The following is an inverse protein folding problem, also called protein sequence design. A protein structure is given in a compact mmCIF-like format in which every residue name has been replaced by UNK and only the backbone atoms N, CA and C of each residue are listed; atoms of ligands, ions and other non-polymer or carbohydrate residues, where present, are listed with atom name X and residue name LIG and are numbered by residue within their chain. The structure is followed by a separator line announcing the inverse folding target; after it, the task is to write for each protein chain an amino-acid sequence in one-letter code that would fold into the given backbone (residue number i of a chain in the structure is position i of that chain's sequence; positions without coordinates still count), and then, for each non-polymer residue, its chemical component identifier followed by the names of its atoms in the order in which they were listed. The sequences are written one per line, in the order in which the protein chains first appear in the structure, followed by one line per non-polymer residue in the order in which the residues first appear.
data_IF_588631700722
#
_entry.id   IF_588631700722
#
_cell.length_a   1.000
_cell.length_b   1.000
_cell.length_c   1.000
_cell.angle_alpha   90.00
_cell.angle_beta   90.00
_cell.angle_gamma   90.00
#
_symmetry.space_group_name_H-M   'P 1'
#
loop_
_entity.id
_entity.type
_entity.pdbx_description
1 polymer ?
#
# COMPACT_ATOMS: atom_id res chain seq x y z
N UNK A 1 -9.02 67.11 7.43
CA UNK A 1 -9.98 67.65 6.49
C UNK A 1 -9.61 66.56 5.28
N UNK A 2 -10.57 66.43 4.22
CA UNK A 2 -11.86 66.48 3.43
C UNK A 2 -12.38 65.24 3.72
N UNK A 3 -13.97 65.50 3.77
CA UNK A 3 -14.89 64.65 3.59
C UNK A 3 -15.94 65.09 2.26
N UNK A 4 -16.17 63.85 1.40
CA UNK A 4 -17.51 63.96 0.96
C UNK A 4 -17.93 63.05 -0.10
N UNK A 5 -18.80 62.19 -0.71
CA UNK A 5 -19.97 62.04 0.22
C UNK A 5 -20.42 60.74 -0.14
N UNK A 6 -21.37 60.02 0.63
CA UNK A 6 -22.32 58.85 0.48
C UNK A 6 -23.64 59.56 -0.77
N UNK A 7 -23.56 58.27 -1.70
CA UNK A 7 -24.86 58.69 -2.80
C UNK A 7 -25.21 57.24 -2.26
N UNK A 8 -26.53 57.41 -1.96
CA UNK A 8 -27.93 56.47 -2.14
C UNK A 8 -28.40 56.68 -3.45
N UNK A 9 -28.69 55.26 -3.99
CA UNK A 9 -30.29 55.37 -3.88
C UNK A 9 -30.98 53.88 -4.70
N UNK A 10 -31.68 53.53 -4.78
CA UNK A 10 -32.28 52.07 -4.11
C UNK A 10 -33.48 51.74 -5.51
N UNK A 11 -33.63 50.25 -6.07
CA UNK A 11 -35.13 50.20 -6.43
C UNK A 11 -35.21 49.37 -7.54
N UNK A 12 -35.61 47.70 -7.80
CA UNK A 12 -36.01 47.11 -8.54
C UNK A 12 -35.35 45.40 -7.81
N UNK A 13 -36.15 45.35 -6.80
CA UNK A 13 -38.23 44.84 -7.47
C UNK A 13 -37.93 43.48 -8.36
N UNK A 14 -37.89 42.28 -7.58
CA UNK A 14 -38.06 41.17 -7.72
C UNK A 14 -39.76 40.04 -7.29
N UNK A 15 -40.47 40.16 -7.68
CA UNK A 15 -41.82 39.56 -7.33
C UNK A 15 -41.72 38.52 -6.88
N UNK A 16 -42.60 38.56 -5.30
CA UNK A 16 -43.35 37.38 -4.70
C UNK A 16 -43.76 36.24 -5.26
N UNK A 17 -42.81 34.99 -4.82
CA UNK A 17 -44.04 33.42 -4.94
C UNK A 17 -43.91 32.79 -3.95
N UNK A 18 -44.89 33.18 -3.32
CA UNK A 18 -45.39 32.61 -2.01
C UNK A 18 -45.72 31.30 -2.02
N UNK A 19 -45.20 29.72 -1.92
CA UNK A 19 -45.44 28.72 -1.61
C UNK A 19 -45.45 28.45 -0.13
N UNK A 20 -46.19 27.96 0.95
CA UNK A 20 -46.37 27.89 2.31
C UNK A 20 -45.51 26.39 2.29
N UNK A 21 -45.14 25.81 3.44
CA UNK A 21 -44.58 24.75 3.78
C UNK A 21 -45.42 23.72 4.63
N UNK A 22 -45.45 22.70 3.75
CA UNK A 22 -45.86 20.85 4.77
C UNK A 22 -44.72 19.98 4.81
N UNK A 23 -44.28 19.81 6.25
CA UNK A 23 -43.71 18.68 7.06
C UNK A 23 -42.90 17.67 6.53
N UNK A 24 -41.40 17.78 7.07
CA UNK A 24 -41.11 16.22 6.81
C UNK A 24 -39.30 16.07 7.42
N UNK A 25 -39.26 15.98 8.72
CA UNK A 25 -37.98 14.99 9.38
C UNK A 25 -36.68 15.79 9.11
N UNK A 26 -36.33 16.16 10.43
CA UNK A 26 -34.83 16.03 11.26
C UNK A 26 -34.64 14.87 11.82
N UNK A 27 -33.64 13.60 10.78
CA UNK A 27 -33.47 13.11 11.66
C UNK A 27 -31.85 12.79 10.60
N UNK A 28 -30.46 13.53 11.76
CA UNK A 28 -29.44 13.30 11.30
C UNK A 28 -28.75 12.42 10.44
N UNK A 29 -28.08 13.49 9.88
CA UNK A 29 -27.05 13.18 9.15
C UNK A 29 -25.76 12.09 10.11
N UNK A 30 -25.78 11.23 9.85
CA UNK A 30 -24.93 10.35 11.07
C UNK A 30 -24.40 9.07 10.01
N UNK A 31 -24.45 8.71 8.66
CA UNK A 31 -23.68 7.25 8.08
C UNK A 31 -21.87 7.54 8.42
N UNK A 32 -21.74 6.85 9.01
CA UNK A 32 -20.34 6.74 9.41
C UNK A 32 -19.71 6.06 8.52
N UNK A 33 -18.70 6.32 7.68
CA UNK A 33 -17.49 6.39 6.74
C UNK A 33 -17.29 4.62 7.17
N UNK A 34 -17.58 3.96 6.50
CA UNK A 34 -17.18 1.92 6.77
C UNK A 34 -16.10 1.89 5.61
N UNK A 35 -15.04 2.13 5.71
CA UNK A 35 -13.69 1.54 4.67
C UNK A 35 -13.83 -0.26 4.24
N UNK A 36 -13.92 -0.57 3.11
CA UNK A 36 -14.68 -1.23 2.26
C UNK A 36 -15.36 -1.64 1.44
N UNK A 37 -15.48 -0.96 0.23
CA UNK A 37 -16.21 -0.81 -0.85
C UNK A 37 -16.14 -2.17 -1.64
N UNK A 38 -17.21 -3.24 -1.42
CA UNK A 38 -17.52 -4.07 -2.34
C UNK A 38 -18.59 -3.53 -3.57
N UNK A 39 -17.88 -2.88 -4.62
CA UNK A 39 -19.23 -2.33 -5.54
C UNK A 39 -20.20 -2.93 -5.59
N UNK A 40 -21.09 -3.30 -5.46
CA UNK A 40 -22.80 -3.83 -5.94
C UNK A 40 -23.28 -3.20 -7.24
N UNK A 41 -22.46 -4.03 -8.28
CA UNK A 41 -23.17 -3.86 -9.84
C UNK A 41 -24.71 -4.48 -9.38
N UNK A 42 -25.77 -3.91 -9.69
CA UNK A 42 -27.33 -4.36 -9.88
C UNK A 42 -27.32 -5.12 -11.21
N UNK A 43 -27.20 -6.74 -11.20
CA UNK A 43 -27.55 -7.36 -12.10
C UNK A 43 -29.00 -7.09 -12.69
N UNK A 44 -29.46 -7.20 -14.02
CA UNK A 44 -30.87 -7.33 -14.35
C UNK A 44 -31.71 -8.50 -13.88
N UNK A 45 -33.01 -8.56 -12.92
CA UNK A 45 -34.09 -9.75 -13.14
C UNK A 45 -33.59 -10.79 -14.39
N UNK A 46 -33.40 -11.41 -14.64
CA UNK A 46 -33.56 -12.14 -15.71
C UNK A 46 -32.33 -13.30 -16.28
N UNK A 47 -31.63 -13.51 -15.29
CA UNK A 47 -30.41 -14.29 -15.21
C UNK A 47 -29.44 -15.20 -14.54
N UNK A 48 -30.15 -16.37 -14.89
CA UNK A 48 -29.98 -17.74 -13.29
C UNK A 48 -29.30 -18.57 -14.40
N UNK A 49 -28.12 -19.61 -13.80
CA UNK A 49 -27.54 -19.55 -12.81
C UNK A 49 -26.07 -19.70 -13.47
N UNK A 50 -24.54 -19.34 -13.87
CA UNK A 50 -23.87 -20.73 -14.14
C UNK A 50 -22.64 -19.68 -14.50
N UNK A 51 -21.45 -20.23 -13.22
CA UNK A 51 -20.40 -19.72 -13.07
C UNK A 51 -20.02 -18.30 -11.55
N UNK A 52 -19.25 -19.02 -10.61
CA UNK A 52 -18.47 -18.15 -9.90
C UNK A 52 -18.11 -17.27 -10.73
N UNK A 53 -17.69 -16.03 -10.58
CA UNK A 53 -17.13 -15.05 -11.03
C UNK A 53 -15.98 -14.76 -10.06
N UNK A 54 -14.56 -15.56 -10.03
CA UNK A 54 -13.20 -15.44 -9.45
C UNK A 54 -13.16 -14.05 -9.06
N UNK A 55 -13.58 -13.53 -7.80
CA UNK A 55 -13.17 -12.48 -7.28
C UNK A 55 -11.54 -12.72 -6.70
N UNK A 56 -11.10 -14.48 -6.75
CA UNK A 56 -9.68 -14.21 -6.22
C UNK A 56 -8.17 -13.58 -7.01
N UNK A 57 -8.96 -13.68 -8.84
CA UNK A 57 -7.47 -13.87 -9.41
C UNK A 57 -6.57 -12.20 -9.46
N UNK A 58 -7.35 -11.00 -8.74
CA UNK A 58 -6.35 -10.07 -8.55
C UNK A 58 -5.16 -10.05 -7.64
N UNK A 59 -5.80 -10.61 -6.40
CA UNK A 59 -4.83 -11.07 -4.98
C UNK A 59 -3.64 -11.80 -5.20
N UNK A 60 -4.33 -12.86 -6.44
CA UNK A 60 -3.50 -14.34 -6.84
C UNK A 60 -1.81 -13.68 -7.37
N UNK A 61 -2.02 -12.75 -8.46
CA UNK A 61 -1.41 -12.40 -9.07
C UNK A 61 -0.16 -11.35 -8.15
N UNK A 62 -0.95 -10.54 -7.45
CA UNK A 62 -0.11 -8.94 -6.61
C UNK A 62 0.58 -10.23 -5.37
N UNK A 63 0.36 -11.27 -5.10
CA UNK A 63 0.40 -12.02 -3.88
C UNK A 63 1.98 -12.74 -4.64
N UNK A 64 1.94 -13.29 -6.26
CA UNK A 64 2.50 -14.02 -6.88
C UNK A 64 3.98 -13.37 -6.87
N UNK A 65 3.82 -11.77 -7.23
CA UNK A 65 4.87 -10.85 -7.93
C UNK A 65 5.68 -10.51 -6.00
N UNK A 66 5.19 -10.40 -5.29
CA UNK A 66 5.79 -10.38 -4.09
C UNK A 66 6.88 -11.24 -3.61
N UNK A 67 6.02 -12.27 -3.74
CA UNK A 67 6.58 -13.96 -3.70
C UNK A 67 8.18 -13.78 -4.85
N UNK A 68 7.70 -13.91 -6.04
CA UNK A 68 9.31 -13.68 -6.97
C UNK A 68 10.49 -12.80 -6.18
N UNK A 69 9.88 -11.46 -6.23
CA UNK A 69 10.61 -10.61 -5.14
C UNK A 69 11.34 -10.51 -4.39
N UNK A 70 10.93 -11.17 -3.43
CA UNK A 70 11.04 -12.20 -1.74
C UNK A 70 12.40 -13.32 -2.50
N UNK A 71 11.71 -14.24 -3.34
CA UNK A 71 12.63 -15.16 -3.88
C UNK A 71 14.32 -14.56 -5.02
N UNK A 72 14.20 -13.36 -5.61
CA UNK A 72 14.69 -12.49 -6.08
C UNK A 72 15.80 -12.31 -5.16
N UNK A 73 15.35 -11.53 -3.75
CA UNK A 73 16.44 -11.21 -2.82
C UNK A 73 16.87 -12.28 -2.43
N UNK A 74 16.69 -13.34 -1.73
CA UNK A 74 17.09 -14.59 -1.31
C UNK A 74 18.51 -14.86 -2.04
N UNK A 75 17.99 -14.91 -3.06
CA UNK A 75 18.89 -15.51 -4.51
C UNK A 75 20.16 -14.36 -4.50
N UNK A 76 19.51 -13.45 -4.77
CA UNK A 76 20.85 -12.17 -4.97
C UNK A 76 21.87 -12.50 -3.23
N UNK A 77 21.39 -12.65 -1.61
CA UNK A 77 21.93 -12.58 -0.55
C UNK A 77 22.94 -13.99 -0.89
N UNK A 78 22.13 -15.19 -0.98
CA UNK A 78 22.99 -16.63 -1.34
C UNK A 78 24.47 -16.33 -2.23
N UNK A 79 24.07 -15.80 -3.32
CA UNK A 79 24.75 -15.43 -4.14
C UNK A 79 26.15 -14.73 -4.15
N UNK A 80 26.16 -13.62 -2.88
CA UNK A 80 26.94 -12.46 -2.67
C UNK A 80 27.39 -13.68 -1.06
N UNK A 81 27.03 -14.09 -0.59
CA UNK A 81 27.24 -15.16 0.68
C UNK A 81 28.67 -16.08 -0.13
N UNK A 82 28.11 -17.14 -1.19
CA UNK A 82 28.42 -17.88 -1.76
C UNK A 82 30.09 -17.59 -2.20
N UNK A 83 30.12 -16.21 -2.26
CA UNK A 83 31.13 -15.74 -3.41
C UNK A 83 32.86 -15.78 -1.91
N UNK A 84 31.90 -15.22 -0.82
CA UNK A 84 33.22 -15.14 -0.39
C UNK A 84 33.16 -15.10 1.24
N UNK A 85 31.95 -16.33 1.44
CA UNK A 85 31.69 -17.17 2.46
C UNK A 85 31.49 -16.72 3.77
N UNK A 86 32.31 -15.61 4.17
CA UNK A 86 32.48 -14.20 5.47
C UNK A 86 31.69 -13.17 5.05
N UNK A 87 30.63 -12.27 5.38
CA UNK A 87 30.28 -10.91 5.17
C UNK A 87 29.92 -10.54 6.45
N UNK A 88 29.93 -9.07 6.08
CA UNK A 88 29.63 -8.13 7.73
C UNK A 88 28.20 -7.92 7.36
N UNK A 89 27.18 -7.62 8.18
CA UNK A 89 26.22 -7.30 8.28
C UNK A 89 25.83 -5.98 7.28
N UNK A 90 26.46 -4.74 7.48
CA UNK A 90 26.14 -3.60 6.93
C UNK A 90 26.39 -3.55 5.60
N UNK A 91 27.48 -4.44 5.20
CA UNK A 91 28.17 -4.54 3.88
C UNK A 91 27.13 -5.55 2.82
N UNK A 92 27.07 -6.60 3.45
CA UNK A 92 25.93 -7.38 2.79
C UNK A 92 24.32 -6.84 2.72
N UNK A 93 24.05 -5.92 4.02
CA UNK A 93 22.52 -5.21 3.51
C UNK A 93 22.90 -4.47 1.63
N UNK A 94 23.86 -3.37 1.96
CA UNK A 94 24.44 -2.60 0.77
C UNK A 94 24.70 -3.41 -0.69
N UNK A 95 25.73 -4.50 -0.20
CA UNK A 95 25.36 -5.53 -1.67
C UNK A 95 24.56 -5.44 -2.14
N UNK A 96 23.45 -5.85 -1.44
CA UNK A 96 22.01 -6.53 -2.13
C UNK A 96 21.33 -5.39 -2.23
N UNK A 97 21.19 -4.14 -1.91
CA UNK A 97 20.64 -3.23 -2.44
C UNK A 97 21.20 -2.48 -3.69
N UNK A 98 22.27 -2.21 -4.15
CA UNK A 98 23.39 -2.03 -5.19
C UNK A 98 23.15 -2.59 -6.29
N UNK A 99 23.07 -4.69 -5.85
CA UNK A 99 22.85 -5.55 -6.82
C UNK A 99 21.14 -5.87 -7.27
N UNK A 100 20.30 -5.13 -7.11
CA UNK A 100 19.02 -5.51 -7.04
C UNK A 100 17.87 -3.79 -7.33
N UNK A 101 19.46 -2.58 -7.07
CA UNK A 101 18.64 -1.22 -7.28
C UNK A 101 17.71 -0.48 -8.89
N UNK A 102 18.58 -1.74 -10.10
CA UNK A 102 17.88 -1.20 -11.09
C UNK A 102 16.47 -2.05 -11.23
N UNK A 103 15.84 -2.97 -10.56
CA UNK A 103 14.76 -3.80 -10.76
C UNK A 103 13.85 -3.44 -9.64
N UNK A 104 14.33 -3.28 -8.43
CA UNK A 104 13.26 -3.00 -7.11
C UNK A 104 13.58 -1.33 -6.47
N UNK A 105 12.71 -1.60 -5.60
CA UNK A 105 13.00 -0.26 -4.13
C UNK A 105 13.06 -1.13 -3.65
N UNK A 106 13.89 -1.91 -3.10
CA UNK A 106 14.22 -2.45 -1.98
C UNK A 106 14.45 -1.23 -0.55
N UNK A 107 13.55 -1.84 0.68
CA UNK A 107 13.42 -1.47 1.71
C UNK A 107 15.32 -2.50 2.49
N UNK A 108 15.39 -1.64 3.27
CA UNK A 108 16.12 -2.12 4.65
C UNK A 108 15.51 -3.29 5.57
N UNK A 109 14.01 -3.25 5.80
CA UNK A 109 13.42 -4.09 6.39
C UNK A 109 13.40 -5.07 6.00
N UNK A 110 13.10 -5.14 4.41
CA UNK A 110 12.36 -6.70 3.56
C UNK A 110 13.69 -7.35 3.54
N UNK A 111 15.15 -6.65 3.42
CA UNK A 111 16.96 -7.45 3.80
C UNK A 111 16.77 -8.29 4.30
N UNK A 112 16.70 -7.65 6.09
CA UNK A 112 16.70 -8.01 7.11
C UNK A 112 15.68 -9.27 7.65
N UNK A 113 14.38 -9.36 7.02
CA UNK A 113 13.47 -10.19 7.14
C UNK A 113 13.69 -11.06 6.71
N UNK A 114 14.48 -11.25 5.09
CA UNK A 114 15.28 -12.48 4.13
C UNK A 114 17.12 -13.01 4.97
N UNK A 115 17.21 -11.67 5.28
CA UNK A 115 18.61 -12.63 6.24
C UNK A 115 18.24 -13.45 7.51
N UNK A 116 17.16 -13.15 8.27
CA UNK A 116 16.24 -13.82 9.44
C UNK A 116 16.03 -15.23 8.78
N UNK A 117 15.14 -15.03 7.30
CA UNK A 117 14.56 -16.19 6.78
C UNK A 117 15.91 -17.35 6.45
N UNK A 118 17.00 -17.22 6.01
CA UNK A 118 18.13 -17.76 5.47
C UNK A 118 18.75 -18.43 6.69
N UNK A 119 18.45 -17.85 7.60
CA UNK A 119 19.61 -18.00 9.28
C UNK A 119 18.84 -19.41 9.41
N UNK A 120 17.26 -19.61 9.64
CA UNK A 120 16.39 -20.49 9.93
C UNK A 120 16.63 -21.18 8.89
N UNK A 121 16.33 -21.33 7.68
CA UNK A 121 16.68 -22.02 6.62
C UNK A 121 18.25 -22.94 6.55
N UNK A 122 19.27 -22.83 7.71
CA UNK A 122 20.36 -23.33 7.67
C UNK A 122 21.11 -22.54 6.67
N UNK A 123 21.40 -21.59 5.48
CA UNK A 123 21.55 -21.34 4.47
C UNK A 123 22.97 -20.16 5.15
N UNK A 124 23.07 -20.00 6.15
CA UNK A 124 23.71 -18.70 6.85
C UNK A 124 23.72 -19.18 8.77
N UNK A 125 24.97 -19.18 9.23
CA UNK A 125 25.23 -18.86 10.34
C UNK A 125 25.73 -17.29 10.86
N UNK A 126 25.12 -16.83 12.43
CA UNK A 126 25.50 -15.74 12.67
C UNK A 126 27.31 -16.13 13.50
N UNK A 127 28.63 -15.55 13.73
CA UNK A 127 29.33 -15.74 14.15
C UNK A 127 29.36 -15.81 15.66
N UNK A 128 30.26 -16.97 16.19
CA UNK A 128 29.96 -17.31 17.65
C UNK A 128 30.81 -15.80 18.51
N UNK A 129 31.37 -15.12 17.60
CA UNK A 129 32.38 -13.77 18.34
C UNK A 129 31.66 -12.55 18.13
N UNK A 130 31.29 -12.30 17.02
CA UNK A 130 30.29 -11.37 16.26
C UNK A 130 28.90 -11.46 15.57
N UNK A 131 28.00 -11.40 16.55
CA UNK A 131 26.57 -11.89 16.11
C UNK A 131 26.21 -10.52 14.63
N UNK A 132 27.30 -9.34 14.23
CA UNK A 132 26.95 -8.84 12.95
C UNK A 132 27.99 -9.16 11.87
N UNK A 133 28.28 -10.80 11.86
CA UNK A 133 29.11 -11.66 10.86
C UNK A 133 28.32 -12.60 10.78
N UNK A 134 27.97 -12.89 9.34
CA UNK A 134 27.71 -13.55 8.50
C UNK A 134 28.83 -14.98 8.51
N UNK A 135 28.40 -16.48 8.25
CA UNK A 135 29.02 -17.40 7.38
C UNK A 135 28.12 -17.73 7.03
N UNK A 136 28.05 -18.24 5.36
CA UNK A 136 27.93 -19.11 4.48
C UNK A 136 27.94 -20.64 4.98
N UNK A 137 26.69 -21.49 4.88
CA UNK A 137 26.86 -22.96 5.34
C UNK A 137 26.61 -23.27 3.74
N UNK A 138 27.72 -24.25 3.71
CA UNK A 138 27.71 -25.19 1.84
C UNK A 138 26.63 -26.04 2.05
#
# INVERSE_FOLDING_TARGET
GTLLPQRSDPMGGVPTRQQQPMHGGSTSSGVQSMNGGVAFVSVPAGMAPEGIFHLGAIDDRRYQMDKDRKHQVDLAIVRIMKAREIFHHNLLVVKVMVELQDRFDLNNQLIEMRIESLIESKYIKRSEDDQRLYLYIP
#
